data_IF_535295299706
#
_entry.id   IF_535295299706
#
_cell.length_a   1.000
_cell.length_b   1.000
_cell.length_c   1.000
_cell.angle_alpha   90.00
_cell.angle_beta   90.00
_cell.angle_gamma   90.00
#
_symmetry.space_group_name_H-M   'P 1'
#
loop_
_entity.id
_entity.type
_entity.pdbx_description
1 polymer ?
#
# COMPACT_ATOMS: atom_id res chain seq x y z
N UNK A 1 26.56 -14.89 16.01
CA UNK A 1 26.92 -13.83 16.53
C UNK A 1 26.82 -12.46 15.47
N UNK A 2 26.78 -12.29 14.56
CA UNK A 2 26.97 -11.24 13.20
C UNK A 2 25.38 -10.26 13.26
N UNK A 3 24.68 -11.45 13.60
CA UNK A 3 22.97 -10.37 14.06
C UNK A 3 22.69 -9.86 15.08
N UNK A 4 24.16 -9.70 16.00
CA UNK A 4 24.26 -8.87 17.34
C UNK A 4 24.63 -7.92 16.84
N UNK A 5 25.65 -7.92 16.48
CA UNK A 5 26.60 -6.81 15.90
C UNK A 5 25.55 -5.87 14.64
N UNK A 6 25.21 -6.24 14.09
CA UNK A 6 24.28 -5.62 13.07
C UNK A 6 22.90 -4.78 13.91
N UNK A 7 22.54 -5.58 14.75
CA UNK A 7 21.49 -4.92 15.41
C UNK A 7 22.28 -3.93 16.59
N UNK A 8 23.41 -3.90 16.73
CA UNK A 8 23.77 -2.99 17.65
C UNK A 8 24.46 -1.31 16.65
N UNK A 9 24.78 -1.79 15.24
CA UNK A 9 25.34 -1.17 14.47
C UNK A 9 23.98 0.02 13.72
N UNK A 10 22.46 -1.13 13.73
CA UNK A 10 22.01 -0.12 12.79
C UNK A 10 20.61 -0.43 13.94
N UNK A 11 20.69 -0.89 14.64
CA UNK A 11 19.01 -0.34 15.23
C UNK A 11 17.92 -2.19 14.82
N UNK A 12 18.23 -2.60 13.76
CA UNK A 12 17.28 -2.85 13.46
C UNK A 12 16.86 -4.14 14.08
N UNK A 13 16.27 -5.41 14.31
CA UNK A 13 15.64 -6.68 14.71
C UNK A 13 15.70 -7.18 13.39
N UNK A 14 15.65 -8.31 13.15
CA UNK A 14 15.44 -9.94 12.26
C UNK A 14 14.54 -10.46 12.64
N UNK A 15 13.83 -10.91 12.27
CA UNK A 15 12.49 -12.33 12.66
C UNK A 15 12.33 -13.25 11.42
N UNK A 16 12.14 -14.08 11.67
CA UNK A 16 11.47 -15.19 10.47
C UNK A 16 10.06 -15.53 11.11
N UNK A 17 8.85 -15.36 10.45
CA UNK A 17 7.58 -15.76 10.28
C UNK A 17 7.30 -16.75 8.97
N UNK A 18 6.81 -18.19 9.43
CA UNK A 18 6.00 -18.56 8.44
C UNK A 18 4.91 -18.24 8.61
N UNK A 19 3.90 -17.69 7.61
CA UNK A 19 2.95 -17.92 7.84
C UNK A 19 1.68 -18.08 5.87
N UNK A 20 1.23 -18.48 5.96
CA UNK A 20 0.04 -19.46 4.55
C UNK A 20 1.49 -20.24 3.52
N UNK A 21 2.08 -20.84 4.83
CA UNK A 21 3.28 -21.56 3.99
C UNK A 21 4.16 -20.93 2.63
N UNK A 22 4.47 -19.11 3.28
CA UNK A 22 5.42 -18.31 3.00
C UNK A 22 6.35 -18.37 4.31
N UNK A 23 7.66 -18.28 4.11
CA UNK A 23 8.58 -17.83 4.74
C UNK A 23 8.71 -16.53 4.50
N UNK A 24 8.54 -15.81 5.76
CA UNK A 24 8.74 -14.53 5.38
C UNK A 24 9.59 -13.26 6.61
N UNK A 25 10.81 -13.16 6.34
CA UNK A 25 11.52 -12.50 6.79
C UNK A 25 11.60 -10.93 7.07
N UNK A 26 11.73 -10.50 8.15
CA UNK A 26 10.75 -9.46 8.82
C UNK A 26 12.08 -8.69 9.36
N UNK A 27 12.12 -7.19 8.76
CA UNK A 27 13.46 -6.61 9.86
C UNK A 27 12.91 -5.39 10.18
N UNK A 28 12.83 -4.72 10.92
CA UNK A 28 12.30 -3.29 11.90
C UNK A 28 13.08 -2.70 13.02
N UNK A 29 12.75 -1.52 12.97
CA UNK A 29 13.27 -0.50 14.15
C UNK A 29 12.46 -0.25 15.29
N UNK A 30 12.48 -0.62 16.35
CA UNK A 30 11.87 -0.13 17.54
C UNK A 30 11.40 -1.87 18.27
N UNK A 31 9.91 -1.44 18.31
CA UNK A 31 8.85 -2.55 18.93
C UNK A 31 8.66 -4.11 17.92
N UNK A 32 8.53 -4.87 18.08
CA UNK A 32 8.01 -5.87 17.36
C UNK A 32 6.71 -5.20 16.89
N UNK A 33 6.81 -5.38 15.27
CA UNK A 33 5.31 -4.76 14.65
C UNK A 33 4.39 -5.72 14.78
N UNK A 34 3.23 -6.25 15.79
CA UNK A 34 2.29 -7.02 15.38
C UNK A 34 1.02 -7.42 15.06
N UNK A 35 1.75 -6.60 13.75
CA UNK A 35 0.85 -6.91 12.27
C UNK A 35 1.37 -7.78 11.28
N UNK A 36 0.77 -8.48 10.64
CA UNK A 36 0.60 -8.86 9.69
C UNK A 36 1.06 -8.30 8.46
N UNK A 37 2.59 -8.92 8.22
CA UNK A 37 2.85 -8.13 6.83
C UNK A 37 1.94 -7.93 5.69
N UNK A 38 1.13 -8.91 5.33
CA UNK A 38 0.19 -9.47 4.34
C UNK A 38 -0.88 -8.35 4.61
N UNK A 39 -1.16 -7.92 5.66
CA UNK A 39 -2.56 -7.57 5.86
C UNK A 39 -3.37 -6.61 4.84
N UNK A 40 -2.60 -5.65 4.31
CA UNK A 40 -2.94 -4.82 3.29
C UNK A 40 -2.99 -5.59 1.95
N UNK A 41 -2.50 -6.48 1.81
CA UNK A 41 -2.57 -7.19 -0.01
C UNK A 41 -3.86 -8.00 0.86
N UNK A 42 -4.10 -8.88 1.78
CA UNK A 42 -5.03 -9.62 2.08
C UNK A 42 -6.36 -8.58 2.20
N UNK A 43 -6.41 -7.26 2.34
CA UNK A 43 -7.08 -6.20 2.29
C UNK A 43 -8.03 -5.92 0.97
N UNK A 44 -6.79 -5.72 -0.15
CA UNK A 44 -6.98 -5.63 -1.30
C UNK A 44 -7.54 -6.84 -1.87
N UNK A 45 -6.99 -7.95 -1.74
CA UNK A 45 -7.47 -9.07 -2.51
C UNK A 45 -9.28 -9.12 -2.51
N UNK A 46 -9.48 -9.08 -0.48
CA UNK A 46 -10.77 -9.34 -0.37
C UNK A 46 -11.96 -8.19 -0.99
N UNK A 47 -11.15 -6.76 -1.33
CA UNK A 47 -12.05 -6.03 -1.94
C UNK A 47 -12.00 -5.88 -3.84
N UNK A 48 -11.14 -6.40 -4.24
CA UNK A 48 -11.04 -6.78 -5.49
C UNK A 48 -12.10 -7.75 -5.76
N UNK A 49 -12.14 -8.83 -5.03
CA UNK A 49 -13.05 -10.07 -5.41
C UNK A 49 -14.39 -9.57 -5.22
N UNK A 50 -14.85 -8.42 -4.40
CA UNK A 50 -16.08 -7.83 -3.86
C UNK A 50 -16.51 -7.28 -5.38
N UNK A 51 -15.58 -7.30 -6.37
CA UNK A 51 -15.96 -6.20 -7.53
C UNK A 51 -16.43 -5.26 -7.35
N UNK A 52 -15.42 -4.28 -6.90
CA UNK A 52 -15.95 -2.68 -7.10
C UNK A 52 -16.19 -2.01 -8.02
N UNK A 53 -17.43 -0.99 -7.87
CA UNK A 53 -18.23 -0.42 -9.13
C UNK A 53 -16.71 0.50 -9.57
N UNK A 54 -15.86 0.32 -10.81
CA UNK A 54 -15.09 0.97 -11.67
C UNK A 54 -14.88 2.24 -12.05
N UNK A 55 -14.40 3.61 -12.12
CA UNK A 55 -14.50 4.69 -12.41
C UNK A 55 -13.17 4.83 -12.90
N UNK A 56 -13.37 4.77 -14.49
CA UNK A 56 -12.54 5.64 -15.46
C UNK A 56 -12.50 6.49 -14.68
N UNK A 57 -11.42 7.13 -14.97
CA UNK A 57 -10.87 8.92 -15.11
C UNK A 57 -10.08 9.49 -16.53
N UNK A 58 -10.29 9.95 -17.20
CA UNK A 58 -9.19 10.84 -17.88
C UNK A 58 -7.92 11.77 -17.42
N UNK A 59 -8.14 11.35 -16.02
CA UNK A 59 -7.26 12.37 -15.16
C UNK A 59 -5.17 11.58 -15.39
N UNK A 60 -4.26 12.51 -15.57
CA UNK A 60 -2.30 11.63 -15.49
C UNK A 60 -2.81 11.07 -13.91
N UNK A 61 -2.89 9.76 -13.69
CA UNK A 61 -2.51 9.61 -12.54
C UNK A 61 -0.96 9.43 -12.26
N UNK A 62 -0.55 9.20 -13.61
CA UNK A 62 1.44 8.83 -13.24
C UNK A 62 1.87 9.78 -12.91
N UNK A 63 1.43 11.48 -12.85
CA UNK A 63 1.73 12.37 -11.84
C UNK A 63 1.99 11.89 -10.07
N UNK A 64 0.50 11.43 -10.07
CA UNK A 64 0.09 11.26 -8.68
C UNK A 64 1.12 9.91 -8.21
N UNK A 65 1.61 9.21 -9.18
CA UNK A 65 2.68 8.04 -8.72
C UNK A 65 3.50 8.35 -8.26
N UNK A 66 4.64 9.22 -9.37
CA UNK A 66 5.72 9.73 -8.94
C UNK A 66 5.79 10.76 -7.93
N UNK A 67 4.89 11.18 -7.92
CA UNK A 67 5.08 12.54 -6.33
C UNK A 67 4.51 11.65 -5.33
N UNK A 68 3.94 10.09 -5.35
CA UNK A 68 4.18 9.23 -3.79
C UNK A 68 5.18 8.41 -3.60
N UNK A 69 6.23 8.05 -4.79
CA UNK A 69 7.31 7.87 -4.96
C UNK A 69 8.35 8.85 -4.50
N UNK A 70 8.14 10.27 -4.84
CA UNK A 70 9.42 10.97 -4.45
C UNK A 70 9.37 11.43 -2.92
N UNK A 71 7.89 11.15 -2.20
CA UNK A 71 7.69 11.13 -0.71
C UNK A 71 9.12 9.65 0.10
N UNK A 72 9.23 9.37 -0.86
CA UNK A 72 10.68 8.01 -0.60
C UNK A 72 11.98 8.54 -0.58
N UNK A 73 12.12 9.12 -1.56
CA UNK A 73 13.47 9.54 -1.49
C UNK A 73 14.37 10.10 -0.23
N UNK A 74 15.85 9.55 0.02
CA UNK A 74 16.20 10.03 1.48
C UNK A 74 15.50 8.82 2.42
N UNK A 75 14.33 8.78 2.19
CA UNK A 75 13.87 8.05 3.32
C UNK A 75 14.09 6.56 3.85
N UNK A 76 14.72 6.11 5.34
CA UNK A 76 14.57 4.81 5.24
C UNK A 76 13.24 3.89 5.43
N UNK A 77 13.12 2.92 5.59
CA UNK A 77 12.02 2.14 5.90
C UNK A 77 11.75 1.71 7.11
N UNK A 78 11.08 2.49 8.14
CA UNK A 78 10.98 1.68 9.40
C UNK A 78 10.64 0.08 9.75
N UNK A 79 10.28 -0.81 8.76
CA UNK A 79 10.35 -2.07 8.50
C UNK A 79 10.39 -2.57 7.25
N UNK A 80 10.52 -3.78 7.47
CA UNK A 80 10.67 -4.25 5.92
C UNK A 80 10.28 -6.23 5.97
N UNK A 81 9.41 -6.22 5.00
CA UNK A 81 9.18 -8.04 4.83
C UNK A 81 9.53 -8.72 3.39
N UNK A 82 9.73 -9.51 3.54
CA UNK A 82 10.70 -10.46 1.98
C UNK A 82 10.23 -11.42 2.17
N UNK A 83 9.78 -12.24 1.35
CA UNK A 83 9.70 -13.35 0.80
C UNK A 83 9.89 -13.96 -0.39
N UNK A 84 9.82 -15.36 -1.38
CA UNK A 84 10.18 -15.56 -2.23
C UNK A 84 9.49 -16.53 -2.86
N UNK A 85 8.81 -16.59 -3.80
CA UNK A 85 7.92 -17.36 -4.68
C UNK A 85 8.74 -17.93 -5.96
N UNK A 86 9.24 -19.13 -6.15
CA UNK A 86 10.17 -19.70 -7.29
C UNK A 86 11.01 -18.31 -7.73
N UNK A 87 11.72 -17.17 -8.59
CA UNK A 87 12.05 -16.65 -9.23
C UNK A 87 12.08 -15.67 -8.34
N UNK A 88 10.83 -15.14 -8.00
CA UNK A 88 10.55 -13.42 -7.66
C UNK A 88 10.94 -13.56 -6.44
N UNK A 89 11.07 -12.25 -5.79
CA UNK A 89 11.66 -11.70 -4.19
C UNK A 89 10.72 -10.30 -4.67
N UNK A 90 9.48 -11.15 -3.43
CA UNK A 90 8.34 -9.93 -3.25
C UNK A 90 9.21 -9.28 -2.13
N UNK A 91 8.75 -7.87 -1.69
CA UNK A 91 9.48 -7.01 -0.31
C UNK A 91 8.66 -5.95 -0.16
N UNK A 92 7.84 -5.95 1.10
CA UNK A 92 7.03 -4.94 1.52
C UNK A 92 7.83 -3.73 2.45
N UNK A 93 7.86 -2.58 1.75
CA UNK A 93 8.22 -1.83 2.87
C UNK A 93 7.58 -0.78 3.78
N UNK A 94 7.65 -0.45 5.03
CA UNK A 94 7.11 0.47 5.12
C UNK A 94 7.79 1.55 6.08
N UNK A 95 7.02 2.76 5.33
CA UNK A 95 7.80 4.07 5.68
C UNK A 95 6.82 5.09 6.73
N UNK A 96 7.39 6.21 7.65
CA UNK A 96 6.43 6.82 8.16
C UNK A 96 6.99 8.38 8.49
N UNK A 97 5.57 8.81 7.04
CA UNK A 97 5.96 10.54 7.09
C UNK A 97 5.03 11.10 7.78
N UNK A 98 4.47 12.56 7.30
CA UNK A 98 3.77 13.59 7.98
C UNK A 98 3.14 13.59 6.39
N UNK A 99 1.58 14.07 6.32
CA UNK A 99 1.02 14.82 5.25
C UNK A 99 0.27 16.27 5.85
N UNK A 100 0.46 17.64 5.68
CA UNK A 100 -0.14 18.41 6.11
C UNK A 100 0.46 17.99 8.20
N UNK A 101 -0.29 18.13 9.06
CA UNK A 101 -0.56 18.03 10.27
C UNK A 101 -0.28 16.55 10.77
N UNK A 102 -1.14 15.41 9.63
CA UNK A 102 -1.67 14.43 10.25
C UNK A 102 -0.70 13.33 9.94
N UNK A 103 -0.33 12.43 10.61
CA UNK A 103 0.36 11.15 10.54
C UNK A 103 0.38 10.26 9.13
N UNK A 104 1.21 10.30 8.27
CA UNK A 104 1.16 9.20 7.10
C UNK A 104 1.94 7.75 7.61
N UNK A 105 1.52 6.48 7.35
CA UNK A 105 2.15 4.90 6.72
C UNK A 105 1.91 5.08 5.41
N UNK A 106 2.92 4.64 5.03
CA UNK A 106 2.95 4.46 3.77
C UNK A 106 3.86 3.52 3.38
N UNK A 107 2.99 2.21 2.47
CA UNK A 107 3.85 0.82 2.00
C UNK A 107 4.18 0.90 0.64
N UNK A 108 5.30 0.43 0.17
CA UNK A 108 5.73 -0.39 -0.85
C UNK A 108 5.88 -1.61 -1.09
N UNK A 109 5.28 -1.69 -2.16
CA UNK A 109 5.10 -3.28 -3.06
C UNK A 109 6.07 -3.75 -3.88
N UNK A 110 7.27 -4.47 -3.76
CA UNK A 110 7.78 -4.34 -5.02
C UNK A 110 8.49 -5.66 -5.09
N UNK A 111 8.41 -6.19 -6.49
CA UNK A 111 9.29 -7.55 -6.98
C UNK A 111 10.31 -7.22 -7.15
N UNK A 112 11.31 -7.88 -7.19
CA UNK A 112 13.12 -7.94 -7.32
C UNK A 112 13.49 -6.45 -7.46
N UNK A 113 12.87 -5.97 -6.98
CA UNK A 113 13.51 -4.18 -6.75
C UNK A 113 12.49 -3.07 -7.27
N UNK A 114 11.84 -3.68 -8.16
CA UNK A 114 10.43 -2.44 -9.24
C UNK A 114 9.44 -2.87 -8.35
N UNK A 115 9.36 -1.36 -7.45
CA UNK A 115 7.77 -0.88 -7.09
C UNK A 115 6.72 -1.40 -8.33
N UNK A 116 5.65 -1.86 -7.78
CA UNK A 116 4.85 -2.36 -8.95
C UNK A 116 3.08 -1.64 -7.91
N UNK A 117 3.60 -1.61 -6.56
CA UNK A 117 2.10 -0.80 -5.42
C UNK A 117 2.57 -0.09 -4.37
N UNK A 118 1.99 0.52 -4.26
CA UNK A 118 2.13 1.72 -2.66
C UNK A 118 0.24 1.41 -1.91
N UNK A 119 0.68 1.49 -0.69
CA UNK A 119 -0.58 1.81 0.18
C UNK A 119 -0.31 2.75 1.21
N UNK A 120 -1.16 3.85 1.53
CA UNK A 120 -0.91 4.83 1.96
C UNK A 120 -2.14 5.15 3.28
N UNK A 121 -2.27 5.01 4.50
CA UNK A 121 -3.12 5.69 4.79
C UNK A 121 -2.50 6.83 5.97
N UNK A 122 -4.03 7.76 5.77
CA UNK A 122 -3.18 9.09 6.52
C UNK A 122 -4.24 9.42 7.66
N UNK A 123 -4.04 9.56 8.79
CA UNK A 123 -4.78 9.51 9.89
C UNK A 123 -5.11 11.05 10.16
N UNK A 124 -6.47 11.13 9.11
CA UNK A 124 -7.43 12.36 8.54
C UNK A 124 -8.80 12.23 9.11
N UNK A 125 -8.79 11.12 9.64
CA UNK A 125 -10.70 10.72 10.22
C UNK A 125 -11.41 10.95 8.80
N UNK A 126 -10.76 10.55 7.36
CA UNK A 126 -11.57 10.71 6.23
C UNK A 126 -11.51 11.90 5.49
N UNK A 127 -10.84 13.16 5.87
CA UNK A 127 -11.13 14.42 5.39
C UNK A 127 -10.22 13.93 3.80
N UNK A 128 -9.62 13.37 3.42
CA UNK A 128 -8.25 13.09 2.19
C UNK A 128 -9.60 12.89 1.28
N UNK A 129 -9.94 11.70 1.56
CA UNK A 129 -11.20 10.61 1.03
C UNK A 129 -12.46 11.81 0.73
N UNK A 130 -13.07 12.42 1.60
CA UNK A 130 -14.14 13.20 1.02
C UNK A 130 -13.63 14.56 -0.06
N UNK A 131 -12.59 15.03 -0.09
CA UNK A 131 -11.90 16.13 -0.70
C UNK A 131 -11.93 15.05 -2.20
N UNK A 132 -11.09 14.02 -2.39
CA UNK A 132 -11.48 13.52 -3.64
C UNK A 132 -12.59 13.48 -4.14
N UNK A 133 -13.84 12.89 -3.75
CA UNK A 133 -15.40 12.36 -3.38
C UNK A 133 -15.63 13.64 -4.50
N UNK A 134 -15.45 14.62 -3.63
CA UNK A 134 -16.44 15.76 -3.66
C UNK A 134 -15.69 16.48 -4.94
N UNK A 135 -14.35 16.64 -5.72
CA UNK A 135 -13.57 16.86 -6.62
C UNK A 135 -13.96 15.76 -8.33
N UNK A 136 -14.26 14.61 -7.37
CA UNK A 136 -14.51 13.48 -8.66
C UNK A 136 -16.24 13.79 -8.65
N UNK A 137 -17.09 14.18 -8.42
CA UNK A 137 -18.51 14.48 -7.87
C UNK A 137 -18.80 16.08 -9.21
N UNK A 138 -17.30 17.10 -8.62
CA UNK A 138 -17.51 18.20 -9.53
C UNK A 138 -16.64 18.79 -10.83
N UNK A 139 -16.36 17.15 -11.38
CA UNK A 139 -16.02 17.26 -12.51
C UNK A 139 -16.65 16.00 -13.05
N UNK A 140 -18.19 16.01 -12.64
CA UNK A 140 -18.88 15.05 -13.20
C UNK A 140 -18.94 13.53 -13.71
N UNK A 141 -17.31 13.38 -12.65
CA UNK A 141 -16.70 11.48 -12.74
C UNK A 141 -17.97 10.47 -12.10
N UNK A 142 -18.34 10.99 -11.15
CA UNK A 142 -19.98 10.47 -10.22
C UNK A 142 -21.04 11.08 -9.80
N UNK A 143 -21.96 10.79 -9.81
CA UNK A 143 -23.34 11.40 -9.57
C UNK A 143 -23.52 11.54 -7.99
N UNK A 144 -23.57 12.63 -7.74
CA UNK A 144 -23.90 12.95 -5.89
C UNK A 144 -24.75 12.07 -5.55
N UNK A 145 -25.40 11.15 -6.38
CA UNK A 145 -26.70 9.91 -5.43
C UNK A 145 -25.30 8.71 -4.77
N UNK A 146 -24.40 9.09 -5.84
CA UNK A 146 -23.18 7.72 -5.08
C UNK A 146 -22.39 8.26 -4.58
N UNK A 147 -22.67 9.66 -3.97
CA UNK A 147 -21.97 10.46 -2.45
C UNK A 147 -21.72 9.71 -1.23
N UNK A 148 -21.95 8.35 -0.92
CA UNK A 148 -21.97 8.16 0.28
C UNK A 148 -21.25 6.14 0.28
N UNK A 149 -20.13 6.64 -0.68
CA UNK A 149 -19.64 5.32 -0.75
C UNK A 149 -18.34 5.15 0.18
N UNK A 150 -18.40 4.50 0.84
CA UNK A 150 -16.85 4.11 1.78
C UNK A 150 -16.06 3.85 0.89
N UNK A 151 -15.72 3.40 -0.56
CA UNK A 151 -14.62 2.56 -1.20
C UNK A 151 -14.77 3.44 -2.72
N UNK A 152 -14.29 3.44 -3.01
CA UNK A 152 -14.31 4.11 -4.77
C UNK A 152 -13.14 3.23 -5.67
N UNK A 153 -13.44 2.79 -6.60
CA UNK A 153 -12.04 2.09 -7.24
C UNK A 153 -11.73 3.14 -8.84
N UNK A 154 -10.87 3.86 -8.90
CA UNK A 154 -10.89 4.41 -10.14
C UNK A 154 -9.26 4.12 -10.99
N UNK A 155 -9.53 3.82 -12.82
CA UNK A 155 -8.60 3.33 -13.06
C UNK A 155 -8.49 4.72 -14.11
N UNK A 156 -7.45 4.45 -14.49
CA UNK A 156 -6.75 5.28 -16.05
C UNK A 156 -5.62 4.35 -17.25
N UNK A 157 -6.45 3.16 -17.07
CA UNK A 157 -5.67 1.90 -18.32
C UNK A 157 -4.21 1.53 -17.58
N UNK A 158 -3.66 2.64 -17.50
CA UNK A 158 -1.71 2.37 -16.50
C UNK A 158 -1.82 2.16 -15.50
N UNK A 159 -2.66 3.15 -15.00
CA UNK A 159 -2.82 3.31 -13.02
C UNK A 159 -3.89 2.72 -12.73
N UNK A 160 -3.86 2.49 -11.52
CA UNK A 160 -5.70 1.79 -10.29
C UNK A 160 -5.05 2.33 -9.25
N UNK A 161 -6.52 2.76 -8.69
CA UNK A 161 -6.38 3.19 -7.41
C UNK A 161 -7.11 2.08 -6.61
N UNK A 162 -7.48 1.98 -5.20
CA UNK A 162 -8.63 1.96 -4.62
C UNK A 162 -8.73 2.57 -3.37
N UNK A 163 -9.63 3.38 -3.31
CA UNK A 163 -9.92 4.70 -2.05
C UNK A 163 -10.78 4.36 -0.94
N UNK A 164 -10.44 4.00 0.10
CA UNK A 164 -11.56 3.55 0.90
C UNK A 164 -11.14 4.92 2.09
N UNK A 165 -12.46 4.64 2.87
CA UNK A 165 -12.22 5.33 4.74
C UNK A 165 -12.62 4.31 5.43
N UNK A 166 -11.84 3.36 6.47
CA UNK A 166 -11.77 2.69 7.33
C UNK A 166 -11.42 3.79 8.87
N UNK A 167 -11.94 4.43 9.63
CA UNK A 167 -11.50 5.70 10.41
C UNK A 167 -10.58 6.44 9.56
N UNK A 168 -9.97 6.33 8.88
CA UNK A 168 -9.02 7.04 7.92
C UNK A 168 -8.82 6.86 6.72
N UNK A 169 -8.49 8.12 5.96
CA UNK A 169 -8.28 8.07 4.49
C UNK A 169 -7.28 6.77 3.91
N UNK A 170 -7.56 5.54 2.77
CA UNK A 170 -6.79 4.81 2.90
C UNK A 170 -6.68 4.86 1.35
N UNK A 171 -5.32 4.57 0.54
CA UNK A 171 -5.30 4.23 -0.90
C UNK A 171 -4.55 2.62 -1.24
N UNK A 172 -4.97 2.14 -1.80
CA UNK A 172 -4.00 1.33 -2.51
C UNK A 172 -3.63 1.26 -3.89
N UNK A 173 -2.41 1.80 -4.54
CA UNK A 173 -2.56 2.34 -5.90
C UNK A 173 -1.62 1.53 -6.73
N UNK A 174 -1.81 1.18 -7.50
CA UNK A 174 -0.69 0.62 -8.47
C UNK A 174 -1.11 0.76 -10.11
N UNK A 175 0.42 0.12 -10.75
CA UNK A 175 1.19 0.77 -11.90
C UNK A 175 1.16 -0.69 -12.57
N UNK A 176 1.32 -1.33 -12.39
CA UNK A 176 1.32 -2.75 -13.03
C UNK A 176 0.17 -4.44 -12.26
N UNK A 177 -0.83 -4.02 -13.10
CA UNK A 177 -1.59 -5.14 -12.53
C UNK A 177 -1.18 -6.60 -12.53
N UNK A 178 -0.49 -6.75 -13.75
CA UNK A 178 -0.24 -8.27 -13.63
C UNK A 178 0.63 -8.80 -12.71
N UNK A 179 1.59 -7.72 -12.04
CA UNK A 179 2.46 -8.09 -11.01
C UNK A 179 1.67 -7.99 -9.58
N UNK A 180 0.64 -7.38 -9.43
CA UNK A 180 -0.21 -7.17 -8.67
C UNK A 180 -1.37 -8.58 -8.90
N UNK A 181 -1.46 -9.08 -9.28
CA UNK A 181 -2.22 -10.22 -9.52
C UNK A 181 -1.54 -11.83 -8.44
N UNK A 182 -0.27 -11.40 -9.65
CA UNK A 182 0.40 -12.74 -9.73
C UNK A 182 1.10 -12.32 -7.88
N UNK A 183 1.08 -11.30 -7.59
CA UNK A 183 1.41 -11.38 -5.84
C UNK A 183 0.06 -11.92 -4.79
N UNK A 184 -0.93 -11.28 -5.51
CA UNK A 184 -2.21 -11.77 -4.42
C UNK A 184 -3.11 -13.32 -4.65
N UNK A 185 -2.42 -14.16 -6.06
CA UNK A 185 -2.60 -15.05 -5.97
C UNK A 185 -1.85 -16.18 -4.99
N UNK A 186 -0.71 -15.71 -4.77
CA UNK A 186 0.09 -16.18 -3.28
C UNK A 186 -0.39 -16.44 -2.40
N UNK A 187 -0.84 -15.12 -1.68
CA UNK A 187 -1.61 -14.77 -0.87
C UNK A 187 -3.08 -15.68 -0.23
N UNK A 188 -3.02 -16.43 0.29
CA UNK A 188 -3.95 -17.66 1.04
C UNK A 188 -4.70 -16.36 1.41
N UNK A 189 -6.31 -16.34 1.95
CA UNK A 189 -6.89 -15.72 3.25
C UNK A 189 -6.96 -16.51 4.21
#
# INVERSE_FOLDING_TARGET
MINKIRRALTGYKVSKISKNGLEIKTSYKGKFPSSDPLAALKDVKLKLDKSPIQLSVNSNMAVCWEEKIKVLDGTLPTYSAKFKVGKNQYRISRFVAKQNKSPLSLYTFSNNGKIFALFTRIYDYGEQFKEIENCLISNGSIEQSASNRSMLYITNVQHSALLDVFGHSQSFFWNDRDELEKCLDVIKL
#
